data_IF_875687284607
#
_entry.id   IF_875687284607
#
_cell.length_a   1.000
_cell.length_b   1.000
_cell.length_c   1.000
_cell.angle_alpha   90.00
_cell.angle_beta   90.00
_cell.angle_gamma   90.00
#
_symmetry.space_group_name_H-M   'P 1'
#
loop_
_entity.id
_entity.type
_entity.pdbx_description
1 polymer ?
#
# COMPACT_ATOMS: atom_id res chain seq x y z
N UNK A 1 14.84 -32.73 -6.13
CA UNK A 1 13.67 -31.77 -5.51
C UNK A 1 13.76 -30.68 -5.97
N UNK A 2 12.57 -30.35 -7.11
CA UNK A 2 12.82 -29.10 -7.74
C UNK A 2 12.70 -27.89 -6.98
N UNK A 3 13.43 -26.56 -7.61
CA UNK A 3 12.47 -25.60 -6.80
C UNK A 3 11.55 -25.26 -6.89
N UNK A 4 10.69 -24.81 -5.82
CA UNK A 4 9.16 -24.20 -6.31
C UNK A 4 9.63 -22.61 -6.46
N UNK A 5 9.20 -22.55 -7.60
CA UNK A 5 9.17 -21.03 -8.07
C UNK A 5 7.99 -20.12 -7.04
N UNK A 6 8.20 -19.56 -6.31
CA UNK A 6 7.43 -18.46 -5.57
C UNK A 6 6.50 -17.98 -7.60
N UNK A 7 4.94 -18.86 -7.12
CA UNK A 7 3.97 -18.53 -7.94
C UNK A 7 3.62 -16.66 -8.47
N UNK A 8 4.03 -16.13 -9.44
CA UNK A 8 3.93 -14.58 -9.68
C UNK A 8 2.52 -14.27 -8.88
N UNK A 9 2.18 -13.26 -8.54
CA UNK A 9 0.78 -12.97 -7.70
C UNK A 9 -0.19 -12.67 -8.73
N UNK A 10 -1.69 -13.48 -8.94
CA UNK A 10 -2.27 -12.90 -10.09
C UNK A 10 -2.56 -11.99 -10.71
N UNK A 11 -2.45 -11.10 -11.56
CA UNK A 11 -2.54 -9.91 -11.33
C UNK A 11 -4.29 -8.98 -11.03
N UNK A 12 -5.14 -9.97 -11.17
CA UNK A 12 -6.44 -9.55 -10.25
C UNK A 12 -6.14 -9.20 -8.48
N UNK A 13 -4.96 -9.88 -8.32
CA UNK A 13 -4.68 -9.82 -6.71
C UNK A 13 -3.86 -8.59 -6.60
N UNK A 14 -3.10 -7.97 -7.39
CA UNK A 14 -2.12 -7.49 -6.86
C UNK A 14 -3.57 -5.48 -7.07
N UNK A 15 -4.01 -5.36 -8.00
CA UNK A 15 -5.30 -3.91 -8.60
C UNK A 15 -6.10 -4.39 -7.06
N UNK A 16 -6.53 -5.30 -6.58
CA UNK A 16 -7.19 -5.62 -5.24
C UNK A 16 -6.10 -5.26 -4.12
N UNK A 17 -5.59 -5.42 -3.35
CA UNK A 17 -4.18 -5.76 -2.98
C UNK A 17 -4.22 -3.82 -3.00
N UNK A 18 -3.85 -2.99 -4.03
CA UNK A 18 -3.41 -1.88 -3.70
C UNK A 18 -4.91 -0.96 -3.76
N UNK A 19 -6.00 -1.04 -4.09
CA UNK A 19 -7.84 -0.91 -3.67
C UNK A 19 -7.40 -0.64 -2.43
N UNK A 20 -7.65 -2.00 -1.24
CA UNK A 20 -8.08 -2.14 0.00
C UNK A 20 -6.81 -1.34 0.75
N UNK A 21 -5.11 -1.45 0.21
CA UNK A 21 -4.61 -0.65 1.24
C UNK A 21 -4.64 0.63 1.09
N UNK A 22 -5.04 1.24 -0.25
CA UNK A 22 -4.94 2.99 -0.44
C UNK A 22 -6.82 3.60 0.46
N UNK A 23 -7.76 2.44 0.19
CA UNK A 23 -8.94 2.89 0.83
C UNK A 23 -8.85 2.63 2.44
N UNK A 24 -8.34 1.68 3.29
CA UNK A 24 -7.18 1.58 4.75
C UNK A 24 -6.52 3.07 5.11
N UNK A 25 -6.06 3.65 4.35
CA UNK A 25 -5.24 4.37 4.43
C UNK A 25 -6.47 5.91 4.42
N UNK A 26 -6.76 5.78 3.19
CA UNK A 26 -8.32 7.00 3.26
C UNK A 26 -8.91 7.43 4.15
N UNK A 27 -9.81 6.16 5.06
CA UNK A 27 -10.18 5.53 6.50
C UNK A 27 -9.29 5.78 7.23
N UNK A 28 -8.20 5.74 7.30
CA UNK A 28 -7.17 6.15 8.50
C UNK A 28 -6.99 7.80 9.02
N UNK A 29 -6.83 8.33 7.77
CA UNK A 29 -6.95 9.74 6.98
C UNK A 29 -8.34 10.90 7.79
N UNK A 30 -9.03 10.14 7.62
CA UNK A 30 -10.95 10.37 7.65
C UNK A 30 -11.05 10.57 8.90
N UNK A 31 -9.96 9.31 9.96
CA UNK A 31 -10.41 9.06 11.27
C UNK A 31 -10.13 10.42 11.92
N UNK A 32 -9.50 11.53 11.29
CA UNK A 32 -8.60 12.18 11.90
C UNK A 32 -7.11 12.31 12.61
N UNK A 33 -6.49 10.77 12.16
CA UNK A 33 -5.44 10.49 12.78
C UNK A 33 -4.73 10.80 11.35
N UNK A 34 -3.67 12.03 12.47
CA UNK A 34 -2.38 12.78 11.89
C UNK A 34 -1.62 11.77 11.18
N UNK A 35 -1.49 12.00 9.59
CA UNK A 35 -0.46 11.57 8.64
C UNK A 35 0.96 11.19 9.41
N UNK A 36 1.12 12.18 10.11
CA UNK A 36 2.28 11.50 11.00
C UNK A 36 2.47 10.46 11.85
N UNK A 37 1.22 10.41 12.51
CA UNK A 37 0.88 9.27 13.62
C UNK A 37 1.08 8.03 12.89
N UNK A 38 0.08 8.17 11.67
CA UNK A 38 0.67 7.14 10.87
C UNK A 38 1.91 6.81 10.18
N UNK A 39 2.49 7.69 10.17
CA UNK A 39 4.46 7.23 9.85
C UNK A 39 5.12 6.55 11.23
N UNK A 40 5.03 7.44 12.33
CA UNK A 40 5.62 6.62 13.23
C UNK A 40 4.78 5.47 13.45
N UNK A 41 3.88 5.45 13.37
CA UNK A 41 3.48 3.86 14.13
C UNK A 41 3.61 2.74 12.93
N UNK A 42 3.73 2.91 11.95
CA UNK A 42 4.42 2.04 11.11
C UNK A 42 5.89 2.04 10.84
N UNK A 43 6.90 3.50 11.49
CA UNK A 43 8.05 2.66 11.44
C UNK A 43 7.93 2.21 12.50
N UNK A 44 7.56 2.31 13.77
CA UNK A 44 7.91 1.26 14.70
C UNK A 44 7.26 -0.18 14.59
N UNK A 45 6.50 -0.33 14.19
CA UNK A 45 5.79 -1.84 13.68
C UNK A 45 6.69 -2.35 12.67
N UNK A 46 7.61 -1.67 11.60
CA UNK A 46 7.98 -2.56 10.91
C UNK A 46 10.03 -2.13 10.54
N UNK A 47 9.95 -0.70 11.13
CA UNK A 47 11.52 -0.46 11.17
C UNK A 47 11.76 -0.18 10.00
N UNK A 48 10.83 0.50 8.66
CA UNK A 48 11.04 1.09 7.68
C UNK A 48 11.29 2.37 7.93
N UNK A 49 12.24 2.87 7.28
CA UNK A 49 12.54 4.57 7.26
C UNK A 49 11.46 5.42 7.39
N UNK A 50 11.35 6.40 7.92
CA UNK A 50 10.08 7.37 8.03
C UNK A 50 10.25 8.02 6.89
N UNK A 51 10.99 7.94 5.92
CA UNK A 51 11.27 9.05 4.62
C UNK A 51 10.99 7.90 3.61
N UNK A 52 11.06 6.73 3.79
CA UNK A 52 10.30 5.76 2.65
C UNK A 52 9.19 5.35 2.89
N UNK A 53 8.72 5.71 4.17
CA UNK A 53 7.11 5.10 4.65
C UNK A 53 6.16 6.60 4.05
N UNK A 54 6.89 7.49 4.27
CA UNK A 54 6.41 9.07 3.96
C UNK A 54 6.23 8.66 1.88
N UNK A 55 7.25 8.58 1.05
CA UNK A 55 7.07 8.20 -0.05
C UNK A 55 6.05 7.41 -0.51
N UNK A 56 6.18 5.91 0.29
CA UNK A 56 5.31 4.99 -0.28
C UNK A 56 3.87 5.34 0.02
N UNK A 57 3.55 6.00 1.54
CA UNK A 57 2.00 6.77 1.31
C UNK A 57 1.85 8.05 0.75
N UNK A 58 2.69 8.65 0.30
CA UNK A 58 2.83 9.98 -0.85
C UNK A 58 2.20 8.92 -3.00
N UNK A 59 2.56 7.50 -2.77
CA UNK A 59 2.04 7.57 -4.20
C UNK A 59 1.17 6.44 -3.96
N UNK A 60 0.51 5.89 -2.66
CA UNK A 60 -0.75 5.31 -2.14
C UNK A 60 -1.74 6.08 -3.48
N UNK A 61 -2.03 7.03 -2.95
CA UNK A 61 -3.54 8.41 -3.40
C UNK A 61 -3.56 7.88 -4.69
N UNK A 62 -2.34 7.67 -5.65
CA UNK A 62 -2.32 7.75 -6.89
C UNK A 62 -2.38 6.28 -8.10
N UNK A 63 -1.59 4.98 -7.13
CA UNK A 63 -1.00 4.12 -7.11
C UNK A 63 -3.14 3.41 -7.87
N UNK A 64 -4.12 3.26 -7.36
CA UNK A 64 -5.44 3.39 -8.03
C UNK A 64 -5.46 3.73 -9.06
N UNK A 65 -5.21 4.64 -9.27
CA UNK A 65 -5.57 6.00 -10.60
C UNK A 65 -4.61 4.83 -12.07
N UNK A 66 -3.60 4.51 -11.32
CA UNK A 66 -2.63 3.90 -12.95
C UNK A 66 -2.54 2.73 -12.89
N UNK A 67 -3.01 1.69 -11.59
CA UNK A 67 -3.14 0.22 -11.88
C UNK A 67 -4.52 -0.19 -11.85
N UNK A 68 -5.49 0.22 -11.03
CA UNK A 68 -6.68 -0.17 -11.30
C UNK A 68 -7.40 0.25 -12.42
N UNK A 69 -7.06 1.14 -13.27
CA UNK A 69 -8.18 1.20 -14.58
C UNK A 69 -8.75 -0.15 -14.90
N UNK A 70 -10.14 -0.10 -15.58
CA UNK A 70 -10.40 -1.33 -16.26
C UNK A 70 -9.72 -1.67 -17.40
N UNK A 71 -8.93 -2.84 -17.62
CA UNK A 71 -8.48 -2.74 -18.42
C UNK A 71 -9.80 -3.16 -19.80
N UNK A 72 -9.91 -2.37 -20.45
CA UNK A 72 -11.08 -2.25 -21.60
C UNK A 72 -10.29 -2.96 -22.86
#
# INVERSE_FOLDING_TARGET
MAPTQPAAPEPDSLAEAIAKIAGGFDRLQKSGLNRKAIVILLNDWTGVGKRDIERVLSGLADLPKVYCRPQR
#
